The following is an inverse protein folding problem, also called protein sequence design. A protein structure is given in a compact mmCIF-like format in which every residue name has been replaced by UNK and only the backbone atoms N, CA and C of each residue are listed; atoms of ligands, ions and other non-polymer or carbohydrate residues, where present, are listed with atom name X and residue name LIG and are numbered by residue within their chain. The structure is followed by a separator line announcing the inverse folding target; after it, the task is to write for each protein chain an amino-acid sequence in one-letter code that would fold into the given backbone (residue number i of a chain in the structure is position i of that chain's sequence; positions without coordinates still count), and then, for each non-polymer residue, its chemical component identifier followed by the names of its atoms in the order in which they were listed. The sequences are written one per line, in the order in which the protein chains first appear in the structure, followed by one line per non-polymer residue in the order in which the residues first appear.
data_IF_210438466144
#
_entry.id   IF_210438466144
#
_cell.length_a   1.000
_cell.length_b   1.000
_cell.length_c   1.000
_cell.angle_alpha   90.00
_cell.angle_beta   90.00
_cell.angle_gamma   90.00
#
_symmetry.space_group_name_H-M   'P 1'
#
loop_
_entity.id
_entity.type
_entity.pdbx_description
1 polymer ?
#
# COMPACT_ATOMS: atom_id res chain seq x y z
N UNK A 1 -57.56 -30.60 -44.22
CA UNK A 1 -56.47 -30.33 -43.14
C UNK A 1 -55.12 -29.43 -43.75
N UNK A 2 -55.60 -28.34 -43.76
CA UNK A 2 -54.99 -26.48 -44.06
C UNK A 2 -54.09 -26.03 -42.86
N UNK A 3 -55.28 -26.27 -41.77
CA UNK A 3 -55.04 -25.16 -40.31
C UNK A 3 -53.02 -26.38 -39.69
N UNK A 4 -53.76 -27.00 -39.30
CA UNK A 4 -52.18 -27.89 -38.89
C UNK A 4 -50.95 -27.54 -38.94
N UNK A 5 -50.69 -27.29 -40.55
CA UNK A 5 -49.48 -27.20 -40.90
C UNK A 5 -49.16 -25.46 -40.47
N UNK A 6 -50.14 -24.79 -40.61
CA UNK A 6 -49.19 -23.08 -40.18
C UNK A 6 -49.51 -23.03 -38.61
N UNK A 7 -50.40 -23.33 -38.54
CA UNK A 7 -50.08 -23.50 -36.12
C UNK A 7 -48.58 -24.42 -36.16
N UNK A 8 -48.27 -25.53 -37.01
CA UNK A 8 -46.77 -26.09 -36.99
C UNK A 8 -45.84 -25.26 -37.27
N UNK A 9 -45.74 -24.77 -38.36
CA UNK A 9 -45.17 -23.57 -38.84
C UNK A 9 -45.25 -22.47 -37.91
N UNK A 10 -45.87 -21.80 -37.53
CA UNK A 10 -45.86 -20.54 -36.76
C UNK A 10 -44.98 -21.07 -34.92
N UNK A 11 -45.14 -22.11 -34.64
CA UNK A 11 -44.32 -22.93 -33.67
C UNK A 11 -43.09 -22.94 -33.65
N UNK A 12 -42.70 -23.16 -34.81
CA UNK A 12 -41.41 -23.88 -34.82
C UNK A 12 -40.11 -22.24 -35.25
N UNK A 13 -40.83 -21.52 -35.72
CA UNK A 13 -40.68 -20.33 -36.09
C UNK A 13 -40.47 -19.76 -34.70
N UNK A 14 -41.41 -19.52 -34.06
CA UNK A 14 -41.42 -19.38 -32.62
C UNK A 14 -40.46 -19.55 -31.43
N UNK A 15 -40.00 -21.10 -31.66
CA UNK A 15 -38.71 -21.33 -30.83
C UNK A 15 -37.62 -21.62 -30.91
N UNK A 16 -37.26 -20.69 -32.54
CA UNK A 16 -36.00 -20.47 -33.54
C UNK A 16 -35.91 -19.62 -32.97
N UNK A 17 -36.90 -18.43 -33.01
CA UNK A 17 -36.51 -16.67 -32.59
C UNK A 17 -36.32 -16.94 -30.88
N UNK A 18 -36.87 -17.81 -29.99
CA UNK A 18 -37.09 -17.77 -28.71
C UNK A 18 -35.54 -18.43 -28.53
N UNK A 19 -34.85 -19.50 -28.88
CA UNK A 19 -33.94 -20.54 -28.88
C UNK A 19 -32.70 -19.58 -28.91
N UNK A 20 -32.78 -18.36 -30.24
CA UNK A 20 -32.08 -17.16 -30.59
C UNK A 20 -31.46 -16.16 -29.38
N UNK A 21 -32.56 -16.20 -29.01
CA UNK A 21 -32.91 -15.16 -27.76
C UNK A 21 -32.16 -15.54 -26.45
N UNK A 22 -32.40 -16.89 -26.22
CA UNK A 22 -31.68 -16.95 -25.20
C UNK A 22 -30.35 -16.84 -25.01
N UNK A 23 -30.29 -17.96 -26.21
CA UNK A 23 -28.74 -18.40 -27.06
C UNK A 23 -27.69 -17.00 -27.29
N UNK A 24 -28.50 -16.19 -27.08
CA UNK A 24 -27.82 -14.63 -27.38
C UNK A 24 -27.69 -14.09 -26.03
N UNK A 25 -28.76 -14.39 -25.35
CA UNK A 25 -28.27 -13.60 -23.35
C UNK A 25 -27.97 -14.09 -23.03
N UNK A 26 -27.45 -15.32 -23.00
CA UNK A 26 -26.92 -16.32 -22.40
C UNK A 26 -25.25 -16.13 -22.46
N UNK A 27 -24.76 -16.24 -23.87
CA UNK A 27 -23.60 -15.97 -24.26
C UNK A 27 -23.00 -14.47 -24.11
N UNK A 28 -24.04 -13.40 -23.67
CA UNK A 28 -23.83 -12.04 -23.38
C UNK A 28 -23.47 -12.27 -21.51
N UNK A 29 -24.02 -12.92 -20.82
CA UNK A 29 -23.87 -13.19 -19.43
C UNK A 29 -22.58 -13.62 -19.58
N UNK A 30 -22.13 -14.75 -20.03
CA UNK A 30 -20.86 -15.61 -19.96
C UNK A 30 -19.96 -15.19 -20.15
N UNK A 31 -19.81 -14.29 -21.38
CA UNK A 31 -18.57 -13.67 -21.86
C UNK A 31 -17.97 -12.18 -21.75
N UNK A 32 -19.34 -11.61 -20.70
CA UNK A 32 -18.35 -10.28 -20.64
C UNK A 32 -17.03 -10.67 -19.43
N UNK A 33 -15.94 -10.57 -19.57
CA UNK A 33 -14.43 -10.74 -18.24
C UNK A 33 -15.37 -9.40 -17.58
N UNK A 34 -15.45 -10.11 -16.17
CA UNK A 34 -15.63 -8.62 -15.33
C UNK A 34 -14.32 -8.45 -15.21
N UNK A 35 -14.31 -7.21 -15.41
CA UNK A 35 -13.07 -6.44 -15.25
C UNK A 35 -12.56 -6.44 -13.93
N UNK A 36 -11.78 -6.40 -13.99
CA UNK A 36 -10.90 -6.58 -12.29
C UNK A 36 -10.41 -5.07 -12.18
N UNK A 37 -11.25 -4.22 -11.51
CA UNK A 37 -10.56 -2.95 -11.22
C UNK A 37 -9.83 -2.86 -9.89
N UNK A 38 -9.92 -4.16 -8.66
CA UNK A 38 -9.50 -3.73 -7.60
C UNK A 38 -7.93 -3.33 -7.77
N UNK A 39 -6.94 -3.65 -8.33
CA UNK A 39 -5.91 -2.98 -8.31
C UNK A 39 -6.05 -1.20 -8.64
N UNK A 40 -6.69 -0.74 -9.46
CA UNK A 40 -7.21 0.28 -9.67
C UNK A 40 -7.69 1.34 -8.47
N UNK A 41 -8.92 0.29 -7.88
CA UNK A 41 -9.42 0.81 -6.60
C UNK A 41 -8.59 0.88 -5.60
N UNK A 42 -7.51 0.18 -5.06
CA UNK A 42 -6.35 0.14 -3.89
C UNK A 42 -5.16 1.15 -4.59
N UNK A 43 -4.72 1.34 -5.49
CA UNK A 43 -3.98 2.57 -6.24
C UNK A 43 -5.10 3.90 -5.88
N UNK A 44 -5.94 4.46 -6.65
CA UNK A 44 -7.14 4.92 -5.93
C UNK A 44 -7.24 5.40 -4.26
N UNK A 45 -7.38 4.79 -3.91
CA UNK A 45 -7.50 4.60 -2.36
C UNK A 45 -6.10 5.08 -1.63
N UNK A 46 -5.22 4.51 -1.82
CA UNK A 46 -3.81 4.81 -1.17
C UNK A 46 -3.22 5.81 -1.98
N UNK A 47 -3.37 6.58 -3.25
CA UNK A 47 -3.06 7.88 -3.94
C UNK A 47 -3.94 9.01 -3.04
N UNK A 48 -5.36 8.60 -2.73
CA UNK A 48 -5.97 9.69 -2.53
C UNK A 48 -5.81 9.82 -1.12
N UNK A 49 -5.40 9.22 -0.19
CA UNK A 49 -5.33 9.43 1.49
C UNK A 49 -4.05 10.68 1.49
N UNK A 50 -4.86 11.56 2.21
CA UNK A 50 -4.05 13.24 2.43
C UNK A 50 -4.20 12.94 3.93
N UNK A 51 -4.99 12.61 4.51
CA UNK A 51 -5.10 11.90 6.17
C UNK A 51 -5.08 10.39 6.63
N UNK A 52 -3.90 10.05 6.85
CA UNK A 52 -3.99 8.60 7.74
C UNK A 52 -3.13 8.70 8.91
N UNK A 53 -2.81 7.72 9.62
CA UNK A 53 -1.95 7.21 10.67
C UNK A 53 -2.13 5.95 10.35
N UNK A 54 -0.62 5.23 10.83
CA UNK A 54 -0.39 3.76 10.71
C UNK A 54 0.47 3.63 11.83
N UNK A 55 0.01 2.59 11.76
CA UNK A 55 1.48 1.73 13.15
C UNK A 55 2.01 0.66 12.23
N UNK A 56 3.16 0.78 12.41
CA UNK A 56 4.53 -0.29 12.00
C UNK A 56 5.22 -0.91 12.76
N UNK A 57 4.87 -2.72 12.52
CA UNK A 57 5.98 -3.38 13.37
C UNK A 57 6.91 -3.91 12.77
N UNK A 58 8.03 -3.33 12.89
CA UNK A 58 9.15 -4.30 11.85
C UNK A 58 10.34 -4.98 12.36
N UNK A 59 10.51 -6.33 12.09
CA UNK A 59 11.22 -7.41 12.39
C UNK A 59 12.56 -7.12 11.40
N UNK A 60 13.50 -6.59 11.42
CA UNK A 60 14.59 -6.58 10.53
C UNK A 60 15.96 -7.99 10.73
N UNK A 61 16.42 -8.35 9.88
CA UNK A 61 17.22 -9.62 10.47
C UNK A 61 18.73 -9.10 9.28
N UNK A 62 19.88 -9.42 10.24
CA UNK A 62 21.29 -8.59 9.57
C UNK A 62 21.84 -9.77 9.87
N UNK A 63 22.54 -10.51 9.52
CA UNK A 63 22.79 -12.41 9.17
C UNK A 63 22.67 -12.55 10.81
N UNK A 64 22.70 -12.93 11.87
CA UNK A 64 22.57 -13.92 12.96
C UNK A 64 21.78 -13.12 13.81
N UNK A 65 21.90 -11.41 13.88
CA UNK A 65 20.91 -10.83 14.35
C UNK A 65 19.55 -10.45 14.36
N UNK A 66 18.71 -10.19 15.09
CA UNK A 66 17.17 -9.78 14.61
C UNK A 66 17.27 -8.57 15.67
N UNK A 67 16.60 -7.81 15.49
CA UNK A 67 16.08 -6.44 15.53
C UNK A 67 14.91 -5.58 15.32
N UNK A 68 13.99 -5.70 16.16
CA UNK A 68 12.76 -5.26 16.35
C UNK A 68 12.23 -3.65 16.28
N UNK A 69 11.59 -2.84 15.88
CA UNK A 69 11.58 -1.69 15.77
C UNK A 69 9.71 -1.52 15.52
N UNK A 70 9.06 -0.46 16.60
CA UNK A 70 7.62 0.04 15.84
C UNK A 70 8.40 1.27 15.49
N UNK A 71 7.01 1.67 14.74
CA UNK A 71 6.80 3.03 14.11
C UNK A 71 5.29 3.71 14.35
N UNK A 72 5.19 4.55 14.81
CA UNK A 72 3.64 5.50 14.42
C UNK A 72 3.94 6.33 13.92
N UNK A 73 3.02 6.42 12.42
CA UNK A 73 3.43 7.27 11.54
C UNK A 73 2.20 7.96 11.11
N UNK A 74 2.13 8.84 10.14
CA UNK A 74 1.03 9.33 9.29
C UNK A 74 0.89 10.56 8.76
N UNK A 75 0.06 10.83 7.92
CA UNK A 75 0.31 12.22 7.06
C UNK A 75 -0.95 12.26 7.66
N UNK A 76 -0.97 14.30 7.99
CA UNK A 76 -1.97 15.02 8.26
C UNK A 76 -1.51 16.36 7.17
N UNK A 77 -2.65 16.83 6.91
CA UNK A 77 -2.17 17.57 5.42
C UNK A 77 -1.41 18.39 5.03
N UNK A 78 -0.26 16.99 4.56
CA UNK A 78 1.11 17.54 3.91
C UNK A 78 1.71 17.28 5.08
N UNK A 79 1.47 17.47 5.97
CA UNK A 79 2.38 16.91 7.16
C UNK A 79 2.87 15.82 7.82
N UNK A 80 3.98 14.82 7.23
CA UNK A 80 4.58 14.11 8.28
C UNK A 80 5.04 13.93 9.40
N UNK A 81 4.72 12.76 9.92
CA UNK A 81 4.74 12.59 11.27
C UNK A 81 5.29 10.90 11.44
N UNK A 82 6.36 10.87 12.07
CA UNK A 82 6.74 9.72 13.07
C UNK A 82 7.72 9.56 14.26
N UNK A 83 6.98 8.54 15.06
CA UNK A 83 7.10 8.49 16.27
C UNK A 83 8.10 7.37 15.94
N UNK A 84 9.50 6.49 16.20
CA UNK A 84 9.85 5.27 16.34
C UNK A 84 10.41 4.88 17.62
N UNK A 85 10.30 3.22 17.64
CA UNK A 85 11.01 3.22 18.98
C UNK A 85 11.83 1.94 18.52
N UNK A 86 13.20 1.85 18.93
CA UNK A 86 13.96 0.46 18.90
C UNK A 86 15.02 0.50 19.97
N UNK A 87 15.19 -0.69 20.60
CA UNK A 87 16.40 -0.97 21.94
C UNK A 87 17.31 0.22 22.14
N UNK A 88 16.89 0.90 23.53
CA UNK A 88 17.46 1.83 23.67
C UNK A 88 17.45 3.39 22.82
N UNK A 89 16.81 3.47 21.84
CA UNK A 89 16.43 4.52 20.64
C UNK A 89 15.11 5.15 20.72
N UNK A 90 14.46 5.98 21.22
CA UNK A 90 13.33 6.68 20.67
C UNK A 90 13.48 8.14 20.20
N UNK A 91 13.09 8.18 18.38
CA UNK A 91 12.94 9.20 17.77
C UNK A 91 11.60 9.32 17.48
N UNK A 92 11.70 10.89 17.05
CA UNK A 92 10.31 12.14 16.54
C UNK A 92 10.47 12.81 15.65
N UNK A 93 10.35 12.21 14.18
CA UNK A 93 10.68 13.33 13.00
C UNK A 93 9.33 13.96 12.88
N UNK A 94 9.14 14.98 12.41
CA UNK A 94 8.31 15.63 11.46
C UNK A 94 8.46 16.57 10.37
N UNK A 95 7.79 15.99 8.89
CA UNK A 95 8.49 16.82 8.07
C UNK A 95 7.56 17.62 7.42
N UNK A 96 7.68 19.35 8.14
CA UNK A 96 6.95 20.28 7.45
C UNK A 96 7.35 20.76 6.01
N UNK A 97 6.80 20.71 4.89
CA UNK A 97 7.23 21.30 3.60
C UNK A 97 8.78 20.72 3.43
N UNK A 98 9.55 21.44 3.55
CA UNK A 98 11.17 20.86 3.34
C UNK A 98 11.66 21.15 4.18
N UNK A 99 11.21 20.82 6.00
CA UNK A 99 12.36 20.94 6.83
C UNK A 99 11.96 19.86 7.32
N UNK A 100 12.55 19.04 7.62
CA UNK A 100 12.55 18.09 9.03
C UNK A 100 13.28 18.80 10.55
N UNK A 101 12.11 18.19 10.78
CA UNK A 101 12.41 18.78 12.51
C UNK A 101 12.61 16.90 13.28
N UNK A 102 13.44 16.52 14.03
CA UNK A 102 13.61 15.59 14.75
C UNK A 102 14.49 15.87 16.36
N UNK A 103 13.61 15.00 16.71
CA UNK A 103 14.76 14.91 17.77
C UNK A 103 14.90 13.41 18.42
N UNK A 104 15.87 12.62 18.92
CA UNK A 104 16.34 11.74 19.22
C UNK A 104 17.26 11.34 20.48
N UNK A 105 16.32 10.40 21.15
CA UNK A 105 16.17 10.33 23.03
C UNK A 105 16.87 8.69 22.63
N UNK A 106 18.36 9.40 23.22
CA UNK A 106 19.08 8.05 23.52
C UNK A 106 19.68 7.88 24.76
N UNK A 107 19.44 6.88 25.72
CA UNK A 107 20.33 6.48 26.48
C UNK A 107 20.15 7.68 27.72
N UNK A 108 18.93 8.70 28.03
CA UNK A 108 19.00 9.82 28.46
C UNK A 108 19.54 11.44 27.70
N UNK A 109 20.31 11.02 27.15
CA UNK A 109 20.81 12.19 26.05
C UNK A 109 19.57 12.36 25.04
N UNK A 110 19.29 13.45 24.78
CA UNK A 110 18.33 14.58 23.94
C UNK A 110 18.91 15.23 22.93
N UNK A 111 19.08 14.81 21.44
CA UNK A 111 19.79 15.25 20.51
C UNK A 111 18.04 16.13 19.46
N UNK A 112 18.33 17.22 19.48
CA UNK A 112 17.78 17.95 18.40
C UNK A 112 18.19 18.38 17.45
N UNK A 113 17.24 17.92 16.03
CA UNK A 113 18.26 18.20 14.57
C UNK A 113 16.78 18.93 13.84
N UNK A 114 17.47 20.06 13.00
CA UNK A 114 16.22 21.00 12.33
C UNK A 114 16.78 21.28 11.22
N UNK A 115 16.73 20.47 9.81
CA UNK A 115 17.58 20.45 8.72
C UNK A 115 16.50 21.00 7.62
N UNK A 116 16.97 21.88 6.57
CA UNK A 116 16.49 21.75 5.49
C UNK A 116 16.50 21.10 4.21
N UNK A 117 15.90 20.01 4.08
CA UNK A 117 15.56 18.82 3.38
C UNK A 117 15.88 19.70 1.65
N UNK A 118 16.60 19.04 1.07
CA UNK A 118 16.52 18.88 -0.61
C UNK A 118 15.32 18.40 -0.86
N UNK A 119 14.91 18.46 -2.24
CA UNK A 119 13.86 17.50 -3.11
C UNK A 119 14.51 15.81 -2.48
N UNK A 120 15.88 15.48 -2.78
CA UNK A 120 16.02 14.09 -2.93
C UNK A 120 16.02 13.62 -1.44
N UNK A 121 16.45 14.78 -0.55
CA UNK A 121 16.29 14.52 1.04
C UNK A 121 14.70 14.16 1.70
N UNK A 122 13.86 15.22 0.84
CA UNK A 122 12.75 14.49 1.52
C UNK A 122 11.87 13.47 0.89
N UNK A 123 12.37 13.14 -0.74
CA UNK A 123 11.75 12.35 -1.32
C UNK A 123 12.08 10.83 -0.64
N UNK A 124 13.78 10.72 -0.47
CA UNK A 124 13.96 9.53 0.82
C UNK A 124 13.48 9.42 2.25
N UNK A 125 12.70 10.58 2.34
CA UNK A 125 12.50 10.63 3.93
C UNK A 125 10.78 9.80 4.27
N UNK A 126 9.95 10.27 2.49
CA UNK A 126 8.73 9.83 2.60
C UNK A 126 8.79 8.81 1.81
N UNK A 127 9.74 7.71 1.32
CA UNK A 127 9.79 6.81 0.61
C UNK A 127 9.77 5.81 1.66
N UNK A 128 10.18 5.95 2.76
CA UNK A 128 9.97 4.83 4.33
C UNK A 128 8.53 4.92 4.38
N UNK A 129 7.50 5.74 4.08
CA UNK A 129 6.22 5.49 4.48
C UNK A 129 5.42 4.33 3.89
N UNK A 130 4.89 3.46 4.62
CA UNK A 130 4.43 2.65 3.94
C UNK A 130 3.15 2.35 3.03
N UNK A 131 2.15 3.72 3.36
CA UNK A 131 1.50 3.78 2.35
C UNK A 131 1.49 4.08 0.52
N UNK A 132 2.81 5.11 1.23
CA UNK A 132 3.76 5.81 -0.25
C UNK A 132 4.73 3.80 -1.27
N UNK A 133 4.96 3.50 -0.12
CA UNK A 133 5.60 1.79 -0.74
C UNK A 133 4.63 1.22 -0.83
N UNK A 134 3.61 1.28 -0.66
CA UNK A 134 2.15 0.16 -1.27
C UNK A 134 1.82 0.76 -2.15
N UNK A 135 1.66 1.80 -2.46
CA UNK A 135 1.49 2.50 -3.84
C UNK A 135 2.10 2.09 -5.07
N UNK A 136 3.31 2.38 -4.77
CA UNK A 136 4.69 1.97 -5.56
C UNK A 136 4.09 0.29 -6.06
N UNK A 137 4.42 -0.02 -5.04
CA UNK A 137 4.58 -1.40 -5.20
C UNK A 137 3.51 -2.51 -6.03
N UNK A 138 1.85 -2.01 -5.20
CA UNK A 138 0.72 -2.58 -5.94
C UNK A 138 0.53 -1.87 -7.87
N UNK A 139 1.40 -0.20 -7.87
CA UNK A 139 1.16 -0.23 -9.56
C UNK A 139 2.23 -0.60 -10.24
N UNK A 140 3.56 -1.05 -9.30
CA UNK A 140 4.65 -1.61 -10.28
C UNK A 140 4.94 -2.78 -10.35
N UNK A 141 4.33 -3.60 -9.04
CA UNK A 141 4.39 -4.99 -8.89
C UNK A 141 3.25 -5.95 -9.59
N UNK A 142 4.17 -7.38 -9.99
CA UNK A 142 2.82 -8.27 -10.58
C UNK A 142 1.94 -8.86 -9.37
N UNK A 143 0.99 -8.91 -9.96
CA UNK A 143 0.07 -10.09 -9.04
C UNK A 143 0.54 -11.47 -9.09
N UNK A 144 0.93 -11.64 -7.69
CA UNK A 144 0.86 -13.74 -7.18
C UNK A 144 -0.15 -14.09 -6.80
N UNK A 145 -1.07 -13.56 -5.93
CA UNK A 145 -1.86 -14.04 -5.21
C UNK A 145 -2.99 -13.02 -5.30
N UNK A 146 -4.52 -13.64 -5.34
CA UNK A 146 -5.62 -12.92 -5.15
C UNK A 146 -6.70 -13.93 -4.04
N UNK A 147 -6.67 -13.37 -3.24
CA UNK A 147 -8.12 -13.54 -2.22
C UNK A 147 -8.88 -12.77 -1.89
N UNK A 148 -10.08 -13.45 -1.56
CA UNK A 148 -11.17 -12.41 -1.46
C UNK A 148 -11.04 -10.86 -0.71
N UNK A 149 -10.04 -11.26 0.61
CA UNK A 149 -9.77 -9.74 1.40
C UNK A 149 -8.22 -9.36 1.06
N UNK A 150 -7.46 -10.27 0.45
CA UNK A 150 -6.08 -9.71 0.67
C UNK A 150 -5.15 -10.22 -0.95
N UNK A 151 -4.52 -9.14 -1.40
CA UNK A 151 -3.91 -9.39 -2.41
C UNK A 151 -2.43 -9.35 -2.42
N UNK A 152 -1.78 -10.17 -3.25
CA UNK A 152 -0.14 -10.17 -3.12
C UNK A 152 0.37 -9.72 -4.20
N UNK A 153 1.56 -8.80 -4.37
CA UNK A 153 2.15 -8.20 -5.25
C UNK A 153 3.43 -8.47 -5.18
N UNK A 154 4.48 -9.13 -6.33
CA UNK A 154 5.93 -8.90 -6.05
C UNK A 154 6.01 -7.76 -6.87
N UNK A 155 7.28 -7.34 -5.76
CA UNK A 155 8.03 -5.51 -6.79
C UNK A 155 9.09 -5.74 -6.24
N UNK A 156 9.81 -4.81 -7.18
CA UNK A 156 11.67 -4.27 -7.10
C UNK A 156 11.09 -3.17 -7.27
N UNK A 157 11.77 -2.02 -6.38
CA UNK A 157 11.79 -0.53 -6.35
C UNK A 157 12.91 -0.06 -6.03
N UNK A 158 13.66 0.97 -6.60
CA UNK A 158 14.42 1.41 -6.69
C UNK A 158 14.29 2.75 -6.09
N UNK A 159 14.30 3.46 -4.61
CA UNK A 159 14.52 4.72 -4.32
C UNK A 159 15.80 5.59 -4.65
N UNK A 160 15.62 6.40 -5.65
CA UNK A 160 16.43 7.48 -6.18
C UNK A 160 16.93 8.83 -4.98
N UNK A 161 17.79 9.19 -4.61
CA UNK A 161 19.18 9.38 -5.66
C UNK A 161 20.38 9.20 -5.44
N UNK A 162 20.42 9.22 -3.73
CA UNK A 162 21.78 9.33 -3.14
C UNK A 162 22.09 7.79 -2.24
N UNK A 163 21.35 6.74 -2.30
CA UNK A 163 21.88 5.37 -1.23
C UNK A 163 21.87 4.36 -2.42
N UNK A 164 20.85 4.83 -3.40
CA UNK A 164 20.57 3.21 -4.53
C UNK A 164 19.56 2.35 -3.38
N UNK A 165 18.20 2.50 -2.63
CA UNK A 165 17.92 1.78 -1.96
C UNK A 165 17.13 0.59 -2.48
N UNK A 166 17.15 -0.52 -2.58
CA UNK A 166 16.73 -1.13 -3.40
C UNK A 166 16.13 -1.92 -2.53
N UNK A 167 14.45 -2.18 -2.90
CA UNK A 167 13.52 -3.04 -2.03
C UNK A 167 12.56 -3.97 -3.17
N UNK A 168 13.16 -5.39 -3.00
CA UNK A 168 12.89 -6.24 -3.69
C UNK A 168 11.60 -7.48 -2.56
N UNK A 169 10.72 -7.56 -2.80
CA UNK A 169 10.06 -8.51 -2.19
C UNK A 169 8.04 -8.65 -2.55
N UNK A 170 7.78 -8.51 -1.31
CA UNK A 170 6.37 -8.74 -1.58
C UNK A 170 5.44 -8.22 -0.70
N UNK A 171 4.20 -7.33 -1.08
CA UNK A 171 3.35 -6.67 -0.66
C UNK A 171 2.42 -7.53 -0.43
N UNK A 172 1.36 -7.82 0.50
CA UNK A 172 0.19 -8.39 1.44
C UNK A 172 -0.61 -6.68 1.22
N UNK A 173 -1.77 -6.69 0.33
CA UNK A 173 -3.02 -5.46 0.75
C UNK A 173 -3.79 -5.99 1.26
N UNK A 174 -4.22 -6.15 2.82
CA UNK A 174 -5.80 -6.16 3.08
C UNK A 174 -6.64 -5.39 2.89
N UNK A 175 -7.52 -5.51 2.25
CA UNK A 175 -8.70 -4.36 1.57
C UNK A 175 -9.87 -5.12 1.73
N UNK A 176 -11.13 -4.70 2.27
CA UNK A 176 -12.33 -4.92 2.61
C UNK A 176 -13.84 -4.67 1.65
N UNK A 177 -12.98 -4.19 0.56
CA UNK A 177 -13.91 -4.10 -0.40
C UNK A 177 -13.97 -2.43 -0.83
N UNK A 178 -13.54 -1.80 -0.10
CA UNK A 178 -13.67 -0.12 -0.28
C UNK A 178 -12.53 0.44 0.25
N UNK A 179 -11.62 -0.12 1.40
CA UNK A 179 -10.26 0.69 1.86
C UNK A 179 -9.39 -0.19 2.35
N UNK A 180 -8.02 0.64 1.93
CA UNK A 180 -7.05 -0.71 2.28
C UNK A 180 -6.46 -0.37 4.64
N UNK A 181 -6.95 -1.91 4.73
CA UNK A 181 -7.21 -1.97 6.07
C UNK A 181 -5.58 -1.98 6.99
N UNK A 182 -5.13 -2.65 5.95
CA UNK A 182 -3.34 -3.43 6.85
C UNK A 182 -2.29 -3.28 5.18
N UNK A 183 -1.33 -2.88 5.28
CA UNK A 183 -0.54 -3.33 4.33
C UNK A 183 0.67 -4.27 5.04
N UNK A 184 1.23 -5.41 4.57
CA UNK A 184 2.02 -6.77 4.45
C UNK A 184 3.35 -6.46 4.48
N UNK A 185 4.01 -6.22 4.22
CA UNK A 185 5.68 -6.29 3.59
C UNK A 185 6.54 -7.48 4.00
N UNK A 186 7.38 -8.08 2.97
CA UNK A 186 8.38 -8.88 3.13
C UNK A 186 9.07 -8.73 1.99
N UNK A 187 10.46 -8.15 2.67
CA UNK A 187 11.43 -7.45 1.50
C UNK A 187 12.80 -7.49 2.28
N UNK A 188 13.68 -7.56 1.18
CA UNK A 188 14.79 -7.63 1.04
C UNK A 188 15.32 -5.95 0.99
N UNK A 189 15.87 -5.24 1.81
CA UNK A 189 16.76 -4.17 1.59
C UNK A 189 18.30 -4.13 1.21
N UNK A 190 18.50 -3.84 0.10
CA UNK A 190 19.86 -3.24 -0.06
C UNK A 190 20.35 -2.14 -0.17
N UNK A 191 21.43 -1.49 0.53
CA UNK A 191 21.97 -0.20 0.05
C UNK A 191 23.40 -0.38 -0.32
N UNK A 192 24.05 0.43 -0.87
CA UNK A 192 25.19 0.21 -1.93
C UNK A 192 26.30 0.05 -1.15
N UNK A 193 26.96 -0.83 -0.91
CA UNK A 193 27.95 -1.56 -0.22
C UNK A 193 27.53 -2.13 1.77
N UNK A 194 26.33 -1.67 1.99
CA UNK A 194 26.45 -2.79 2.62
C UNK A 194 25.57 -4.04 2.65
N UNK A 195 25.22 -4.66 3.55
CA UNK A 195 24.87 -6.02 3.89
C UNK A 195 23.18 -5.92 3.56
N UNK A 196 22.61 -7.03 2.50
CA UNK A 196 21.54 -6.75 2.49
C UNK A 196 20.48 -7.07 3.93
N UNK A 197 19.38 -6.44 4.44
CA UNK A 197 18.48 -6.51 5.68
C UNK A 197 17.03 -7.34 5.10
N UNK A 198 16.82 -8.41 5.48
CA UNK A 198 15.40 -8.86 5.61
C UNK A 198 14.36 -8.39 6.13
N UNK A 199 13.47 -7.80 5.99
CA UNK A 199 12.71 -7.21 6.73
C UNK A 199 10.97 -7.69 6.48
N UNK A 200 10.45 -7.65 7.71
CA UNK A 200 8.99 -7.66 7.55
C UNK A 200 8.23 -6.43 8.06
N UNK A 201 7.49 -6.03 7.41
CA UNK A 201 6.89 -4.52 7.59
C UNK A 201 5.33 -5.00 7.72
N UNK A 202 5.00 -4.18 9.02
CA UNK A 202 2.92 -4.74 8.84
C UNK A 202 2.60 -3.34 9.46
N UNK A 203 1.54 -2.68 8.40
CA UNK A 203 1.35 -1.82 8.94
C UNK A 203 0.08 -1.47 8.97
N UNK A 204 -0.74 -1.14 9.99
CA UNK A 204 -2.27 -0.97 10.29
C UNK A 204 -2.67 0.95 9.77
N UNK A 205 -3.41 0.41 8.53
CA UNK A 205 -3.87 1.88 7.95
C UNK A 205 -5.30 2.22 9.36
N UNK A 206 -5.07 3.56 9.39
CA UNK A 206 -5.96 4.06 9.98
C UNK A 206 -6.57 5.66 9.60
N UNK A 207 -7.80 6.35 8.87
CA UNK A 207 -8.27 7.64 8.80
C UNK A 207 -8.44 8.77 9.59
N UNK A 208 -7.52 8.50 10.53
CA UNK A 208 -7.53 9.21 11.81
C UNK A 208 -6.40 10.54 11.48
N UNK A 209 -7.27 11.77 11.48
CA UNK A 209 -6.64 13.31 11.59
C UNK A 209 -6.41 13.76 12.89
N UNK A 210 -5.28 13.22 13.52
CA UNK A 210 -5.13 13.43 15.17
C UNK A 210 -3.65 13.69 15.17
N UNK A 211 -3.55 14.94 15.31
CA UNK A 211 -2.10 15.43 15.27
C UNK A 211 -1.74 14.85 17.01
N UNK A 212 -0.04 14.10 16.46
CA UNK A 212 0.19 13.51 17.73
C UNK A 212 0.86 14.44 19.01
N UNK A 213 0.44 14.35 20.30
CA UNK A 213 0.18 15.23 21.03
C UNK A 213 1.78 15.45 21.65
N UNK A 214 2.66 14.45 21.22
CA UNK A 214 4.04 14.39 21.21
C UNK A 214 4.66 15.37 20.48
N UNK A 215 3.54 16.00 19.31
CA UNK A 215 4.21 17.39 18.38
C UNK A 215 4.91 18.62 18.70
N UNK A 216 4.10 19.27 19.93
CA UNK A 216 4.30 20.18 20.60
C UNK A 216 5.40 20.02 20.94
N UNK A 217 6.00 18.86 21.42
CA UNK A 217 7.32 18.81 22.56
C UNK A 217 8.73 18.54 21.44
N UNK A 218 8.43 18.68 19.70
CA UNK A 218 9.83 18.60 18.70
C UNK A 218 9.23 20.06 18.15
N UNK A 219 8.61 20.85 18.14
CA UNK A 219 8.51 22.20 17.67
C UNK A 219 9.23 23.28 18.73
N UNK A 220 9.35 22.73 20.28
CA UNK A 220 9.97 23.44 21.31
C UNK A 220 11.66 23.51 21.23
#
# INVERSE_FOLDING_TARGET
MKGSRVVLAVLIIGLVILGGYLYTTTRAKEHSPEIDTTRAQILAYLGGLDCYSYQENITTTIGNETTESTINGGRIYGTYYFEGQRSGLHWYAVIINNTLKERIITNETTKDVNITLSKDGKALSLSVDPVKIGLQAVGAGKLVEKGKNNITYTFDITVPPSLNIEMNGTVTVFWDGERVTRLMFNVEVGTQGRQTEKRTIIAIIREECRKPEWFKKVLR
#
